data_IF_010853254744
#
_entry.id   IF_010853254744
#
_cell.length_a   1.000
_cell.length_b   1.000
_cell.length_c   1.000
_cell.angle_alpha   90.00
_cell.angle_beta   90.00
_cell.angle_gamma   90.00
#
_symmetry.space_group_name_H-M   'P 1'
#
loop_
_entity.id
_entity.type
_entity.pdbx_description
1 polymer ?
#
# COMPACT_ATOMS: atom_id res chain seq x y z
N UNK A 1 5.11 -34.73 18.62
CA UNK A 1 6.01 -34.54 18.19
C UNK A 1 5.27 -33.70 16.95
N UNK A 2 4.28 -32.20 16.89
CA UNK A 2 4.01 -31.86 15.49
C UNK A 2 4.86 -30.84 15.17
N UNK A 3 5.33 -31.23 13.89
CA UNK A 3 6.14 -30.11 12.78
C UNK A 3 4.91 -28.67 12.53
N UNK A 4 6.30 -27.77 12.91
CA UNK A 4 5.10 -26.49 12.79
C UNK A 4 5.79 -26.01 11.19
N UNK A 5 5.42 -26.33 10.35
CA UNK A 5 5.77 -26.07 8.96
C UNK A 5 5.18 -26.36 8.13
N UNK A 6 3.72 -26.10 8.41
CA UNK A 6 2.75 -26.06 7.43
C UNK A 6 2.45 -24.47 7.64
N UNK A 7 3.37 -23.17 6.66
CA UNK A 7 3.21 -22.01 6.38
C UNK A 7 1.79 -22.35 5.21
N UNK A 8 1.01 -21.40 6.31
CA UNK A 8 -0.13 -21.27 5.71
C UNK A 8 -0.29 -20.81 4.27
N UNK A 9 -0.86 -21.23 2.81
CA UNK A 9 -1.20 -20.47 2.02
C UNK A 9 -1.99 -19.62 2.09
N UNK A 10 -1.40 -18.34 2.95
CA UNK A 10 -2.13 -16.82 2.44
C UNK A 10 -2.00 -16.23 1.02
N UNK A 11 -3.08 -15.98 0.45
CA UNK A 11 -3.15 -15.57 -0.67
C UNK A 11 -2.73 -14.09 -0.37
N UNK A 12 -2.17 -13.39 -1.51
CA UNK A 12 -1.59 -12.17 -0.92
C UNK A 12 -2.12 -11.52 -0.64
N UNK A 13 -2.12 -10.33 0.11
CA UNK A 13 -3.64 -8.93 0.45
C UNK A 13 -4.08 -8.19 -0.80
N UNK A 14 -5.36 -8.31 -1.15
CA UNK A 14 -5.97 -7.58 -1.94
C UNK A 14 -5.03 -6.07 -2.75
N UNK A 15 -4.97 -5.49 -1.50
CA UNK A 15 -4.09 -4.25 -1.94
C UNK A 15 -2.73 -4.44 -3.11
N UNK A 16 -2.06 -5.48 -2.52
CA UNK A 16 -1.11 -6.26 -3.07
C UNK A 16 -0.92 -6.45 -4.51
N UNK A 17 -2.51 -7.32 -4.32
CA UNK A 17 -2.64 -7.37 -6.38
C UNK A 17 -3.42 -6.15 -6.92
N UNK A 18 -3.62 -5.31 -5.97
CA UNK A 18 -4.56 -4.35 -6.92
C UNK A 18 -3.31 -3.37 -7.02
N UNK A 19 -2.00 -3.07 -6.83
CA UNK A 19 -0.93 -2.33 -6.96
C UNK A 19 -0.20 -3.57 -8.08
N UNK A 20 -0.02 -4.72 -8.22
CA UNK A 20 0.60 -5.40 -8.90
C UNK A 20 -0.35 -4.97 -10.61
N UNK A 21 -1.23 -5.26 -10.26
CA UNK A 21 -2.21 -4.74 -11.58
C UNK A 21 -1.75 -3.26 -12.29
N UNK A 22 -1.36 -2.43 -11.32
CA UNK A 22 -1.11 -0.85 -12.05
C UNK A 22 0.55 -1.10 -12.26
N UNK A 23 1.54 -1.26 -11.59
CA UNK A 23 2.79 -0.97 -11.10
C UNK A 23 3.61 -2.23 -11.96
N UNK A 24 2.97 -3.49 -12.03
CA UNK A 24 3.69 -4.75 -13.06
C UNK A 24 4.41 -5.57 -11.63
N UNK A 25 5.70 -6.21 -11.90
CA UNK A 25 6.84 -6.60 -11.14
C UNK A 25 6.03 -7.85 -10.56
N UNK A 26 7.02 -7.94 -9.18
CA UNK A 26 6.60 -9.64 -8.73
C UNK A 26 5.96 -9.48 -7.04
N UNK A 27 5.49 -10.57 -6.70
CA UNK A 27 4.34 -10.48 -5.47
C UNK A 27 5.89 -12.11 -5.18
N UNK A 28 6.25 -11.65 -3.92
CA UNK A 28 6.76 -13.23 -2.79
C UNK A 28 6.40 -12.86 -1.72
N UNK A 29 6.34 -13.87 -0.77
CA UNK A 29 5.88 -14.30 0.37
C UNK A 29 6.58 -14.56 1.56
N UNK A 30 7.19 -14.04 2.69
CA UNK A 30 8.47 -14.75 3.46
C UNK A 30 8.03 -14.36 4.97
N UNK A 31 8.06 -15.26 5.73
CA UNK A 31 7.24 -15.23 6.79
C UNK A 31 6.15 -14.42 7.23
N UNK A 32 5.11 -14.45 5.90
CA UNK A 32 3.54 -13.77 6.46
C UNK A 32 3.99 -12.32 6.06
N UNK A 33 5.20 -12.17 5.57
CA UNK A 33 5.23 -10.62 5.02
C UNK A 33 4.88 -10.41 3.33
N UNK A 34 4.10 -10.11 2.68
CA UNK A 34 4.15 -9.84 1.48
C UNK A 34 4.89 -9.46 0.98
N UNK A 35 5.92 -9.54 -0.63
CA UNK A 35 6.55 -8.05 -0.65
C UNK A 35 6.07 -8.04 -2.22
N UNK A 36 5.83 -7.18 -2.81
CA UNK A 36 5.52 -6.74 -4.42
C UNK A 36 6.79 -6.03 -4.78
N UNK A 37 7.92 -6.27 -5.32
CA UNK A 37 9.21 -5.85 -6.01
C UNK A 37 8.94 -5.35 -7.59
N UNK A 38 8.79 -4.21 -7.96
CA UNK A 38 8.51 -3.59 -9.46
C UNK A 38 10.13 -2.74 -9.88
N UNK A 39 10.11 -3.07 -11.32
CA UNK A 39 10.84 -1.81 -11.72
C UNK A 39 10.62 -2.26 -13.41
N UNK A 40 9.21 -0.81 -13.59
CA UNK A 40 8.77 -0.35 -14.79
C UNK A 40 8.59 0.70 -15.26
N UNK A 41 7.75 1.00 -16.37
CA UNK A 41 7.50 2.54 -16.62
C UNK A 41 7.22 3.76 -16.09
N UNK A 42 6.41 2.82 -14.70
CA UNK A 42 5.83 3.64 -13.41
C UNK A 42 7.34 4.27 -12.28
N UNK A 43 8.14 3.19 -12.41
CA UNK A 43 9.10 3.95 -11.81
C UNK A 43 10.42 2.41 -11.08
N UNK A 44 10.54 2.41 -9.96
CA UNK A 44 11.33 1.57 -9.00
C UNK A 44 10.68 1.26 -7.68
N UNK A 45 10.32 0.26 -7.00
CA UNK A 45 10.23 0.38 -5.56
C UNK A 45 9.77 -1.02 -5.44
N UNK A 46 9.49 -0.86 -4.05
CA UNK A 46 8.70 -1.71 -2.82
C UNK A 46 7.73 -1.75 -2.25
N UNK A 47 6.53 -2.60 -2.26
CA UNK A 47 5.43 -2.55 -1.07
C UNK A 47 5.60 -3.59 -0.36
N UNK A 48 5.77 -3.19 0.68
CA UNK A 48 5.47 -4.56 1.71
C UNK A 48 4.27 -4.56 2.56
N UNK A 49 3.36 -5.58 2.88
CA UNK A 49 2.61 -5.48 3.76
C UNK A 49 2.38 -6.94 4.96
N UNK A 50 2.29 -6.64 6.15
CA UNK A 50 2.04 -7.29 6.75
C UNK A 50 0.60 -7.51 7.22
N UNK A 51 0.50 -8.30 7.68
CA UNK A 51 -0.91 -8.76 8.63
C UNK A 51 -0.59 -8.99 9.73
N UNK A 52 -0.98 -8.17 10.45
CA UNK A 52 -1.00 -8.41 12.07
C UNK A 52 -2.25 -9.08 12.87
N UNK A 53 -2.43 -9.18 13.74
CA UNK A 53 -3.40 -10.09 14.17
C UNK A 53 -4.55 -8.70 14.56
N UNK A 54 -5.61 -9.25 14.52
CA UNK A 54 -7.40 -8.50 14.25
C UNK A 54 -6.97 -7.48 13.61
N UNK A 55 -7.50 -7.84 12.10
CA UNK A 55 -7.78 -7.42 11.20
C UNK A 55 -7.06 -5.96 10.77
N UNK A 56 -5.79 -5.99 11.56
CA UNK A 56 -5.09 -4.93 11.21
C UNK A 56 -4.27 -5.64 10.22
N UNK A 57 -3.38 -4.66 9.26
CA UNK A 57 -2.40 -4.64 8.23
C UNK A 57 -1.93 -3.48 7.92
N UNK A 58 -0.59 -3.71 8.20
CA UNK A 58 0.49 -2.69 7.79
C UNK A 58 0.88 -2.45 6.01
N UNK A 59 0.76 -1.49 5.94
CA UNK A 59 1.19 -1.46 4.47
C UNK A 59 2.34 -0.45 4.08
N UNK A 60 3.75 -0.96 4.40
CA UNK A 60 4.82 0.19 3.72
C UNK A 60 5.07 0.29 2.11
N UNK A 61 5.15 1.71 1.93
CA UNK A 61 5.37 1.64 0.55
C UNK A 61 6.87 2.37 0.09
N UNK A 62 7.70 2.13 -0.68
CA UNK A 62 8.93 2.31 -0.89
C UNK A 62 9.29 2.61 -2.27
N UNK A 63 9.24 3.53 -2.81
CA UNK A 63 8.34 3.88 -4.15
C UNK A 63 9.40 5.26 -4.87
N UNK A 64 9.84 4.84 -6.12
CA UNK A 64 10.71 6.28 -6.55
C UNK A 64 9.66 6.31 -8.23
N UNK A 65 8.84 7.26 -8.21
CA UNK A 65 7.95 7.06 -9.65
C UNK A 65 8.35 7.93 -10.22
N UNK A 66 8.64 7.59 -11.70
CA UNK A 66 8.58 8.71 -12.60
C UNK A 66 7.38 9.25 -13.25
N UNK A 67 6.13 8.79 -12.75
CA UNK A 67 4.65 9.37 -13.30
C UNK A 67 4.23 9.36 -11.87
N UNK A 68 2.89 9.87 -11.51
CA UNK A 68 1.78 10.01 -10.74
C UNK A 68 1.55 8.65 -10.28
N UNK A 69 0.81 7.62 -9.17
CA UNK A 69 0.62 6.85 -8.70
C UNK A 69 -0.66 7.30 -8.11
N UNK A 70 -1.84 6.94 -8.70
CA UNK A 70 -3.16 6.89 -7.63
C UNK A 70 -3.46 5.55 -7.08
N UNK A 71 -4.18 5.30 -6.52
CA UNK A 71 -4.22 3.82 -5.79
C UNK A 71 -5.60 4.43 -4.27
N UNK A 72 -6.54 3.59 -4.76
CA UNK A 72 -7.30 3.38 -3.64
C UNK A 72 -7.68 2.62 -2.74
N UNK A 73 -7.26 3.25 -1.33
CA UNK A 73 -7.04 2.00 -0.41
C UNK A 73 -8.84 2.17 0.32
N UNK A 74 -8.39 0.04 0.15
CA UNK A 74 -9.47 -0.91 0.96
C UNK A 74 -10.79 -0.95 -0.42
N UNK A 75 -12.31 -0.99 0.48
CA UNK A 75 -12.92 -1.16 -0.66
C UNK A 75 -14.38 -0.29 0.12
N UNK A 76 -15.08 0.01 -0.89
CA UNK A 76 -16.07 1.17 -0.66
C UNK A 76 -17.35 0.91 0.14
N UNK A 77 -17.53 -0.35 0.64
CA UNK A 77 -18.06 -0.83 1.51
C UNK A 77 -17.52 -1.34 2.43
N UNK A 78 -16.62 -1.22 3.22
CA UNK A 78 -15.85 -2.07 4.28
C UNK A 78 -15.71 -0.47 5.19
N UNK A 79 -15.90 -0.61 6.20
CA UNK A 79 -15.83 -0.16 7.71
C UNK A 79 -14.31 0.27 7.79
N UNK A 80 -12.87 0.37 7.06
CA UNK A 80 -12.13 0.58 7.42
C UNK A 80 -11.32 1.83 7.35
N UNK A 81 -10.59 1.45 8.55
CA UNK A 81 -10.06 2.84 8.92
C UNK A 81 -8.36 2.83 8.80
N UNK A 82 -8.11 3.78 7.79
CA UNK A 82 -6.58 3.78 7.17
C UNK A 82 -6.03 5.02 8.14
N UNK A 83 -4.39 4.48 8.55
CA UNK A 83 -3.85 5.64 9.06
C UNK A 83 -2.48 6.10 8.22
N UNK A 84 -2.58 7.05 7.61
CA UNK A 84 -1.21 6.77 7.11
C UNK A 84 -0.25 8.44 7.34
N UNK A 85 1.08 8.45 6.58
CA UNK A 85 1.99 8.68 6.83
C UNK A 85 3.25 9.11 6.22
N UNK A 86 3.30 9.99 6.08
CA UNK A 86 4.56 9.99 4.58
C UNK A 86 5.91 10.20 5.41
N UNK A 87 7.04 9.72 5.21
CA UNK A 87 8.37 9.91 5.51
C UNK A 87 9.08 10.83 4.69
N UNK A 88 8.96 10.73 3.45
CA UNK A 88 9.93 11.28 2.48
C UNK A 88 8.98 11.50 1.37
N UNK A 89 8.91 12.88 0.63
CA UNK A 89 8.35 12.99 -0.62
C UNK A 89 7.39 14.00 -0.77
N UNK A 90 6.07 13.33 -1.91
CA UNK A 90 4.59 13.57 -2.14
C UNK A 90 3.83 12.96 -1.87
N UNK A 91 3.17 12.74 -0.75
CA UNK A 91 1.72 12.41 -0.92
C UNK A 91 0.73 12.92 -0.75
N UNK A 92 -0.54 12.43 -1.54
CA UNK A 92 -1.73 13.47 -1.38
C UNK A 92 -2.83 12.45 -1.35
N UNK A 93 -4.15 12.82 -0.34
CA UNK A 93 -5.32 11.68 -0.55
C UNK A 93 -6.41 12.74 -0.93
N UNK A 94 -7.53 11.75 -1.27
CA UNK A 94 -8.97 12.22 -1.48
C UNK A 94 -9.92 11.68 -0.64
N UNK A 95 -10.58 12.13 -0.18
CA UNK A 95 -11.78 11.39 0.89
C UNK A 95 -13.07 11.43 0.01
N UNK A 96 -14.02 10.55 0.02
CA UNK A 96 -14.98 10.31 -0.63
C UNK A 96 -16.36 11.62 -0.91
N UNK A 97 -15.82 12.73 0.38
CA UNK A 97 -16.70 13.50 0.49
C UNK A 97 -15.98 14.97 0.31
N UNK A 98 -14.75 14.51 -0.59
CA UNK A 98 -13.95 16.14 -0.79
C UNK A 98 -13.51 15.39 -2.16
N UNK A 99 -13.68 16.99 -3.57
CA UNK A 99 -13.55 16.57 -4.73
C UNK A 99 -11.93 17.22 -4.68
N UNK A 100 -11.18 17.41 -4.26
CA UNK A 100 -9.89 18.35 -3.81
C UNK A 100 -9.20 17.00 -3.29
N UNK A 101 -7.91 16.84 -3.60
CA UNK A 101 -6.99 16.67 -3.47
C UNK A 101 -5.73 17.24 -2.33
N UNK A 102 -5.87 16.62 -1.00
CA UNK A 102 -5.15 17.33 -0.08
C UNK A 102 -4.06 16.59 0.05
N UNK A 103 -3.02 17.48 0.61
CA UNK A 103 -1.62 17.53 0.64
C UNK A 103 -1.18 16.39 2.33
N UNK A 104 -1.09 15.00 2.31
CA UNK A 104 -0.37 14.16 3.25
C UNK A 104 1.07 15.36 3.90
N UNK A 105 0.90 16.37 4.80
CA UNK A 105 1.95 16.97 5.30
C UNK A 105 2.45 16.20 6.32
N UNK A 106 3.92 16.12 6.74
CA UNK A 106 4.52 15.11 6.85
C UNK A 106 4.04 15.24 8.73
N UNK A 107 3.88 14.28 9.15
CA UNK A 107 3.57 13.56 10.97
C UNK A 107 2.83 13.76 11.16
N UNK A 108 1.78 14.54 10.40
CA UNK A 108 -0.42 14.09 10.47
C UNK A 108 -0.83 13.22 10.32
N UNK A 109 -1.42 12.54 10.73
CA UNK A 109 -2.62 11.70 10.71
C UNK A 109 -3.73 12.05 10.21
N UNK A 110 -4.58 11.38 9.51
CA UNK A 110 -5.20 11.12 8.35
C UNK A 110 -6.02 10.34 8.24
N UNK A 111 -7.40 10.69 8.20
CA UNK A 111 -8.21 9.28 7.69
C UNK A 111 -8.92 9.63 6.16
N UNK A 112 -8.75 8.55 5.07
CA UNK A 112 -8.75 8.56 3.89
C UNK A 112 -9.01 7.08 2.90
N UNK A 113 -9.78 7.37 1.92
CA UNK A 113 -10.29 6.43 0.96
C UNK A 113 -9.18 6.20 0.10
N UNK A 114 -8.73 7.55 -0.73
CA UNK A 114 -7.84 7.17 -1.95
C UNK A 114 -6.12 7.99 -1.93
N UNK A 115 -5.32 7.43 -1.66
CA UNK A 115 -4.08 7.98 -1.58
C UNK A 115 -3.79 8.46 -2.96
N UNK A 116 -2.46 9.55 -3.34
CA UNK A 116 -2.12 9.44 -4.71
C UNK A 116 -0.81 9.59 -3.94
N UNK A 117 0.11 8.99 -4.82
CA UNK A 117 1.83 9.11 -5.07
C UNK A 117 2.17 9.68 -5.94
N UNK A 118 2.82 11.14 -5.48
CA UNK A 118 2.96 11.99 -6.61
C UNK A 118 4.58 11.55 -6.85
N UNK A 119 5.50 11.59 -8.21
CA UNK A 119 7.00 11.79 -8.66
C UNK A 119 7.61 12.71 -7.29
N UNK A 120 8.64 11.95 -6.89
CA UNK A 120 9.56 12.93 -6.83
C UNK A 120 10.31 13.95 -7.78
N UNK A 121 10.73 15.24 -7.65
CA UNK A 121 10.85 16.31 -8.47
C UNK A 121 12.56 15.84 -8.71
#
# INVERSE_FOLDING_TARGET
MENPSKTQCIAPPQQLINFHNVVGGEISEDYGLFKLVFNSDFGCGKITCAQLSRGISVLDIEVLLTKDLRFRLGTPDAHLFHFIYCLEGTAHFKSNHDDKYQKIEELKSAYYHVIIIQKTK
#
